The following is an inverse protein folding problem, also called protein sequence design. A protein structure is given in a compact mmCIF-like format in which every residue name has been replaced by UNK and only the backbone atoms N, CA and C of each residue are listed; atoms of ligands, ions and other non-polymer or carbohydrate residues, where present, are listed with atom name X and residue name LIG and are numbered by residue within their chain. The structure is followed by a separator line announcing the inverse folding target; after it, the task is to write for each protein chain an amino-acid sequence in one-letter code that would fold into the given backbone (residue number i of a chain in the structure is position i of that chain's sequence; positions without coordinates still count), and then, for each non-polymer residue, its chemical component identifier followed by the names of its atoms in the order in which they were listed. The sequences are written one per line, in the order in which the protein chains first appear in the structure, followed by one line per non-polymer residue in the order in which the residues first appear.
data_IF_624853623285
#
_entry.id   IF_624853623285
#
_cell.length_a   1.000
_cell.length_b   1.000
_cell.length_c   1.000
_cell.angle_alpha   90.00
_cell.angle_beta   90.00
_cell.angle_gamma   90.00
#
_symmetry.space_group_name_H-M   'P 1'
#
loop_
_entity.id
_entity.type
_entity.pdbx_description
1 polymer ?
#
# COMPACT_ATOMS: atom_id res chain seq x y z
N UNK A 1 4.37 11.68 -20.35
CA UNK A 1 5.70 10.99 -20.68
C UNK A 1 7.33 11.78 -20.12
N UNK A 2 7.68 11.60 -19.32
CA UNK A 2 9.39 12.20 -18.84
C UNK A 2 10.44 11.62 -19.11
N UNK A 3 11.95 12.19 -19.29
CA UNK A 3 12.98 11.97 -19.49
C UNK A 3 13.34 10.44 -18.69
N UNK A 4 12.92 10.05 -17.11
CA UNK A 4 13.38 9.29 -16.28
C UNK A 4 12.44 8.41 -16.08
N UNK A 5 11.04 8.95 -16.07
CA UNK A 5 9.90 8.12 -15.48
C UNK A 5 8.54 8.75 -16.62
N UNK A 6 7.26 7.58 -16.55
CA UNK A 6 6.21 7.79 -17.21
C UNK A 6 5.25 7.54 -16.62
N UNK A 7 4.06 8.33 -16.35
CA UNK A 7 2.69 7.74 -15.64
C UNK A 7 1.57 7.76 -16.88
N UNK A 8 0.54 6.96 -16.51
CA UNK A 8 -1.03 6.77 -17.40
C UNK A 8 -2.09 6.75 -16.66
N UNK A 9 -2.38 7.37 -17.13
CA UNK A 9 -4.04 7.34 -16.40
C UNK A 9 -4.73 7.19 -17.05
N UNK A 10 -6.40 6.53 -16.82
CA UNK A 10 -7.38 6.28 -17.31
C UNK A 10 -8.14 6.19 -16.55
N UNK A 11 -9.58 6.94 -16.43
CA UNK A 11 -10.68 6.96 -15.80
C UNK A 11 -11.76 7.23 -16.74
N UNK A 12 -13.11 6.86 -16.68
CA UNK A 12 -14.32 6.90 -16.77
C UNK A 12 -15.76 6.18 -16.39
N UNK A 13 -16.33 6.44 -16.90
CA UNK A 13 -17.86 5.94 -16.02
C UNK A 13 -17.71 4.67 -17.39
N UNK A 14 -18.18 3.09 -16.53
CA UNK A 14 -18.22 1.81 -17.03
C UNK A 14 -19.96 1.98 -17.37
N UNK A 15 -20.11 2.74 -16.50
CA UNK A 15 -22.16 2.84 -16.54
C UNK A 15 -22.34 3.78 -15.80
N UNK A 16 -23.13 5.28 -17.00
CA UNK A 16 -23.55 6.76 -16.53
C UNK A 16 -23.94 6.72 -15.38
N UNK A 17 -23.73 7.46 -14.63
CA UNK A 17 -23.96 7.60 -13.15
C UNK A 17 -24.10 6.59 -12.25
N UNK A 18 -23.57 5.79 -12.37
CA UNK A 18 -23.15 4.26 -11.14
C UNK A 18 -22.40 3.73 -11.27
N UNK A 19 -20.94 3.32 -12.10
CA UNK A 19 -20.25 3.00 -11.75
C UNK A 19 -19.10 3.54 -12.97
N UNK A 20 -17.95 3.78 -11.81
CA UNK A 20 -17.07 4.47 -12.66
C UNK A 20 -15.80 3.73 -12.28
N UNK A 21 -14.63 3.63 -13.03
CA UNK A 21 -13.01 3.39 -13.18
C UNK A 21 -12.38 4.41 -12.55
N UNK A 22 -11.16 3.71 -12.51
CA UNK A 22 -8.91 4.16 -12.37
C UNK A 22 -8.75 3.83 -12.37
N UNK A 23 -7.81 3.44 -13.11
CA UNK A 23 -6.33 2.89 -13.40
C UNK A 23 -5.30 4.33 -13.86
N UNK A 24 -4.66 3.37 -12.91
CA UNK A 24 -3.24 4.84 -13.05
C UNK A 24 -1.64 3.79 -12.71
N UNK A 25 -1.10 3.84 -13.49
CA UNK A 25 0.42 3.46 -13.57
C UNK A 25 1.48 4.46 -13.99
N UNK A 26 2.68 4.28 -12.92
CA UNK A 26 3.58 4.98 -12.97
C UNK A 26 5.09 4.00 -12.95
N UNK A 27 5.80 4.55 -14.20
CA UNK A 27 7.03 3.68 -14.12
C UNK A 27 8.83 4.33 -14.42
N UNK A 28 9.47 4.21 -13.48
CA UNK A 28 10.67 5.00 -13.56
C UNK A 28 11.66 3.82 -14.20
N UNK A 29 12.45 4.71 -15.41
CA UNK A 29 13.22 3.76 -16.57
C UNK A 29 14.88 4.67 -15.97
N UNK A 30 14.97 5.51 -15.05
CA UNK A 30 16.54 6.18 -15.27
C UNK A 30 17.40 4.87 -15.43
N UNK A 31 17.53 4.02 -14.59
CA UNK A 31 18.55 2.85 -14.58
C UNK A 31 18.63 2.84 -16.26
N UNK A 32 18.16 2.95 -17.26
CA UNK A 32 18.54 2.70 -18.71
C UNK A 32 19.55 3.66 -18.80
N UNK A 33 19.42 4.82 -18.29
CA UNK A 33 20.57 5.73 -18.68
C UNK A 33 21.97 5.58 -17.70
N UNK A 34 21.76 5.10 -16.63
CA UNK A 34 23.05 4.47 -15.76
C UNK A 34 24.04 3.74 -16.55
N UNK A 35 24.16 3.20 -17.33
CA UNK A 35 25.82 2.86 -18.22
C UNK A 35 25.98 3.39 -18.89
N UNK A 36 25.29 4.73 -19.31
CA UNK A 36 25.76 5.73 -20.02
C UNK A 36 27.16 6.54 -19.21
N UNK A 37 27.52 6.16 -18.05
CA UNK A 37 27.98 6.88 -17.11
C UNK A 37 29.23 5.58 -16.25
N UNK A 38 30.56 5.50 -16.73
CA UNK A 38 31.44 5.11 -16.35
C UNK A 38 31.68 4.25 -15.13
N UNK A 39 31.22 5.17 -14.09
CA UNK A 39 31.04 4.99 -12.27
C UNK A 39 30.02 4.49 -11.93
N UNK A 40 28.61 3.93 -12.28
CA UNK A 40 27.81 3.40 -12.44
C UNK A 40 27.13 2.43 -13.19
N UNK A 41 27.57 2.16 -14.38
CA UNK A 41 27.14 1.72 -15.27
C UNK A 41 26.38 0.23 -15.01
N UNK A 42 26.65 -0.44 -13.74
CA UNK A 42 26.21 -2.01 -13.38
C UNK A 42 25.43 -2.13 -12.73
N UNK A 43 24.86 -0.10 -11.89
CA UNK A 43 24.02 -0.18 -10.62
C UNK A 43 22.30 -0.27 -11.67
N UNK A 44 21.38 -0.36 -10.92
CA UNK A 44 19.82 -0.54 -10.86
C UNK A 44 19.07 0.81 -10.32
N UNK A 45 18.60 1.67 -10.42
CA UNK A 45 17.73 2.37 -9.42
C UNK A 45 16.15 2.26 -10.73
N UNK A 46 15.00 1.61 -9.72
CA UNK A 46 13.66 2.04 -10.54
C UNK A 46 12.50 1.81 -9.41
N UNK A 47 11.54 2.42 -10.06
CA UNK A 47 10.10 1.82 -9.51
C UNK A 47 8.97 1.85 -10.48
N UNK A 48 8.23 1.28 -10.12
CA UNK A 48 6.60 0.94 -10.64
C UNK A 48 5.72 1.32 -9.55
N UNK A 49 4.33 1.52 -10.17
CA UNK A 49 3.40 1.35 -9.30
C UNK A 49 2.56 1.57 -10.53
N UNK A 50 1.23 0.65 -9.74
CA UNK A 50 -0.18 0.66 -10.16
C UNK A 50 -1.23 1.15 -8.71
N UNK A 51 -2.20 1.86 -9.54
CA UNK A 51 -3.13 2.52 -8.34
C UNK A 51 -4.48 2.00 -9.49
N UNK A 52 -5.59 1.17 -8.76
CA UNK A 52 -6.86 0.93 -9.19
C UNK A 52 -8.21 1.53 -8.29
N UNK A 53 -8.85 1.39 -8.87
CA UNK A 53 -10.42 2.17 -8.16
C UNK A 53 -11.55 1.68 -8.96
N UNK A 54 -12.09 0.76 -8.27
CA UNK A 54 -13.64 0.74 -8.86
C UNK A 54 -15.09 1.65 -8.04
N UNK A 55 -15.80 2.49 -8.13
CA UNK A 55 -16.79 2.71 -7.82
C UNK A 55 -18.30 2.76 -8.36
N UNK A 56 -19.19 2.21 -7.93
CA UNK A 56 -20.37 1.67 -8.14
C UNK A 56 -21.37 1.98 -6.85
N UNK A 57 -22.21 3.17 -7.49
CA UNK A 57 -23.80 3.35 -6.71
C UNK A 57 -24.61 2.20 -6.32
N UNK A 58 -24.86 1.34 -5.60
CA UNK A 58 -25.65 0.12 -5.86
C UNK A 58 -27.21 1.03 -5.60
N UNK A 59 -27.36 2.06 -4.94
CA UNK A 59 -28.73 2.56 -4.93
C UNK A 59 -28.25 4.00 -4.35
N UNK A 60 -29.43 4.85 -4.01
CA UNK A 60 -29.55 6.48 -3.75
C UNK A 60 -28.85 6.16 -2.29
N UNK A 61 -28.49 5.18 -1.29
CA UNK A 61 -28.17 5.07 0.13
C UNK A 61 -26.56 4.18 -0.01
N UNK A 62 -26.71 3.52 -0.99
CA UNK A 62 -25.00 2.60 -0.69
C UNK A 62 -24.37 3.23 -2.05
N UNK A 63 -23.62 3.52 -1.73
CA UNK A 63 -22.22 3.26 -2.80
C UNK A 63 -20.99 2.38 -1.92
N UNK A 64 -20.17 1.74 -3.17
CA UNK A 64 -19.66 0.44 -3.21
C UNK A 64 -18.00 1.42 -3.72
N UNK A 65 -16.70 1.48 -3.04
CA UNK A 65 -15.48 1.65 -3.53
C UNK A 65 -14.64 0.17 -3.35
N UNK A 66 -13.92 -0.23 -4.55
CA UNK A 66 -13.09 -0.85 -4.22
C UNK A 66 -11.76 -0.31 -4.93
N UNK A 67 -10.84 -0.67 -4.21
CA UNK A 67 -9.24 0.39 -4.44
C UNK A 67 -8.15 -0.72 -3.97
N UNK A 68 -7.39 -0.65 -4.84
CA UNK A 68 -6.10 -1.19 -5.05
C UNK A 68 -4.67 -0.43 -5.57
N UNK A 69 -3.87 -0.74 -4.75
CA UNK A 69 -2.51 0.07 -5.30
C UNK A 69 -1.35 -1.29 -4.87
N UNK A 70 -0.14 -1.49 -5.77
CA UNK A 70 0.73 -2.41 -6.10
C UNK A 70 2.23 -1.24 -6.45
N UNK A 71 3.09 -1.49 -5.37
CA UNK A 71 4.07 -0.57 -5.91
C UNK A 71 5.24 -1.30 -5.17
N UNK A 72 6.37 -1.30 -6.11
CA UNK A 72 8.04 -1.60 -5.61
C UNK A 72 9.30 -0.94 -6.47
N UNK A 73 10.18 -0.58 -5.04
CA UNK A 73 11.21 0.36 -5.66
C UNK A 73 12.52 -1.07 -5.38
N UNK A 74 13.12 -0.22 -6.49
CA UNK A 74 14.67 -1.60 -6.44
C UNK A 74 15.60 -0.84 -6.33
N UNK A 75 16.64 -0.90 -5.65
CA UNK A 75 17.94 -0.56 -5.46
C UNK A 75 19.24 -1.52 -5.84
N UNK A 76 20.10 -1.42 -6.44
CA UNK A 76 21.15 -2.64 -6.87
C UNK A 76 22.17 -1.66 -7.20
N UNK A 77 22.82 -1.73 -6.43
CA UNK A 77 24.48 -1.02 -6.27
C UNK A 77 25.63 -2.05 -6.34
N UNK A 78 25.71 -2.19 -7.70
CA UNK A 78 26.58 -3.59 -7.86
C UNK A 78 27.99 -4.12 -7.14
N UNK A 79 27.92 -5.11 -6.67
CA UNK A 79 28.19 -5.88 -5.49
C UNK A 79 28.80 -5.16 -3.89
N UNK A 80 27.41 -4.48 -4.14
CA UNK A 80 27.73 -3.36 -2.43
C UNK A 80 26.35 -4.03 -1.62
N UNK A 81 25.22 -4.03 -2.30
CA UNK A 81 24.01 -4.18 -1.89
C UNK A 81 22.85 -4.53 -2.69
N UNK A 82 21.91 -5.14 -2.89
CA UNK A 82 20.42 -4.60 -3.50
C UNK A 82 19.58 -5.13 -2.42
N UNK A 83 19.09 -3.79 -2.72
CA UNK A 83 17.55 -2.87 -1.84
C UNK A 83 16.16 -3.27 -2.67
N UNK A 84 15.79 -4.06 -2.10
CA UNK A 84 14.14 -3.96 -2.96
C UNK A 84 13.19 -3.84 -1.97
N UNK A 85 11.61 -2.94 -2.07
CA UNK A 85 10.66 -3.05 -0.92
C UNK A 85 9.16 -2.85 -1.92
N UNK A 86 8.54 -3.15 -1.11
CA UNK A 86 6.97 -3.09 -2.36
C UNK A 86 5.97 -3.00 -1.41
N UNK A 87 4.71 -2.72 -1.95
CA UNK A 87 3.52 -2.43 -0.92
C UNK A 87 2.51 -3.22 -1.85
N UNK A 88 1.46 -4.00 -1.29
CA UNK A 88 0.35 -4.33 -1.99
C UNK A 88 -1.11 -3.85 -1.07
N UNK A 89 -1.75 -3.29 -1.59
CA UNK A 89 -3.34 -3.23 -0.72
C UNK A 89 -4.20 -2.58 -1.52
N UNK A 90 -5.01 -3.60 -0.88
CA UNK A 90 -6.52 -3.35 -0.91
C UNK A 90 -7.64 -3.50 0.02
N UNK A 91 -8.30 -2.02 -0.41
CA UNK A 91 -9.12 -1.57 0.11
C UNK A 91 -10.45 -1.77 -0.61
N UNK A 92 -11.87 -2.35 0.34
CA UNK A 92 -12.84 -1.96 0.33
C UNK A 92 -13.49 -1.04 0.81
N UNK A 93 -14.27 -0.27 0.76
CA UNK A 93 -15.32 0.44 1.42
C UNK A 93 -16.42 1.15 0.96
N UNK A 94 -17.49 0.88 2.05
CA UNK A 94 -18.63 0.95 1.72
C UNK A 94 -19.78 2.12 2.58
N UNK A 95 -20.24 3.24 1.27
CA UNK A 95 -20.59 4.18 2.18
C UNK A 95 -22.33 3.99 2.06
N UNK A 96 -22.93 3.99 3.56
CA UNK A 96 -24.08 3.80 3.65
C UNK A 96 -24.86 4.99 4.62
N UNK A 97 -25.83 5.71 3.78
CA UNK A 97 -26.60 6.67 4.25
C UNK A 97 -27.88 6.29 4.90
N UNK A 98 -28.03 6.17 6.12
CA UNK A 98 -29.24 5.62 7.27
C UNK A 98 -30.28 7.13 7.14
N UNK A 99 -30.07 7.81 7.10
CA UNK A 99 -30.36 9.33 7.03
C UNK A 99 -30.79 10.47 6.08
N UNK A 100 -31.31 11.15 5.71
CA UNK A 100 -30.32 12.53 5.83
C UNK A 100 -29.48 13.43 6.55
N UNK A 101 -29.15 12.85 7.47
CA UNK A 101 -28.57 13.05 9.05
C UNK A 101 -27.69 12.41 9.49
N UNK A 102 -28.07 10.82 9.18
CA UNK A 102 -27.33 10.24 9.41
C UNK A 102 -26.26 9.22 8.84
N UNK A 103 -24.86 9.19 8.11
CA UNK A 103 -24.12 9.00 7.41
C UNK A 103 -23.02 7.61 8.27
N UNK A 104 -22.57 6.57 7.21
CA UNK A 104 -21.64 5.76 7.95
C UNK A 104 -20.95 5.41 6.53
N UNK A 105 -19.44 4.90 6.76
CA UNK A 105 -18.48 4.79 6.19
C UNK A 105 -17.43 3.56 6.83
N UNK A 106 -17.93 1.96 6.26
CA UNK A 106 -17.07 1.12 6.83
C UNK A 106 -16.09 0.87 6.10
N UNK A 107 -14.49 0.85 6.22
CA UNK A 107 -13.52 0.47 5.29
C UNK A 107 -12.73 -1.02 5.95
N UNK A 108 -12.62 -1.78 4.74
CA UNK A 108 -11.64 -3.12 4.95
C UNK A 108 -10.43 -3.26 4.29
N UNK A 109 -9.19 -3.10 4.74
CA UNK A 109 -8.32 -2.82 4.34
C UNK A 109 -6.75 -4.17 4.56
N UNK A 110 -6.64 -4.38 3.53
CA UNK A 110 -5.77 -5.11 4.00
C UNK A 110 -4.23 -4.52 3.10
N UNK A 111 -3.34 -4.58 3.60
CA UNK A 111 -1.93 -4.28 3.27
C UNK A 111 -0.68 -5.57 3.69
N UNK A 112 0.40 -5.68 2.54
CA UNK A 112 0.83 -6.60 2.56
C UNK A 112 2.60 -5.52 2.05
N UNK A 113 3.61 -5.38 3.07
CA UNK A 113 4.34 -5.05 2.69
C UNK A 113 5.79 -5.60 3.21
N UNK A 114 6.52 -5.91 1.63
CA UNK A 114 7.71 -6.63 2.03
C UNK A 114 9.34 -5.77 1.83
N UNK A 115 10.25 -6.35 2.02
CA UNK A 115 11.51 -5.77 2.40
C UNK A 115 12.52 -6.85 1.92
N UNK A 116 13.25 -6.72 0.76
CA UNK A 116 14.43 -7.84 0.28
C UNK A 116 15.73 -6.58 0.52
N UNK A 117 16.79 -7.04 1.40
CA UNK A 117 17.98 -6.49 1.73
C UNK A 117 18.63 -7.83 1.34
N UNK A 118 19.82 -7.37 -0.10
CA UNK A 118 21.31 -8.61 0.08
C UNK A 118 22.69 -7.69 -0.12
N UNK A 119 23.03 -8.15 0.94
CA UNK A 119 24.73 -7.74 1.19
C UNK A 119 25.65 -8.85 0.65
N UNK A 120 25.97 -8.06 -0.67
CA UNK A 120 26.57 -8.82 -1.61
C UNK A 120 28.48 -8.95 -0.66
N UNK A 121 28.62 -7.90 0.25
CA UNK A 121 29.86 -8.30 0.70
C UNK A 121 29.97 -9.20 2.17
N UNK A 122 28.80 -9.41 2.66
CA UNK A 122 28.59 -10.11 3.58
C UNK A 122 28.29 -11.42 3.39
N UNK A 123 27.56 -11.48 2.15
CA UNK A 123 27.37 -12.79 1.55
C UNK A 123 26.04 -13.59 2.33
N UNK A 124 24.80 -12.24 2.23
CA UNK A 124 23.52 -12.95 3.24
C UNK A 124 22.51 -12.28 2.35
N UNK A 125 21.41 -12.54 2.72
CA UNK A 125 19.78 -11.71 1.90
C UNK A 125 19.65 -11.71 3.30
N UNK A 126 18.37 -11.11 3.76
CA UNK A 126 17.37 -10.54 4.89
C UNK A 126 16.07 -10.21 3.59
N UNK A 127 15.19 -11.36 4.24
CA UNK A 127 13.61 -11.03 3.67
C UNK A 127 12.61 -10.63 4.95
N UNK A 128 12.06 -9.15 4.91
CA UNK A 128 11.27 -9.42 5.98
C UNK A 128 9.52 -8.73 4.96
N UNK A 129 8.95 -8.76 6.28
CA UNK A 129 7.13 -8.45 5.93
C UNK A 129 6.83 -7.95 6.94
N UNK A 130 5.33 -6.99 6.66
CA UNK A 130 4.43 -6.79 7.41
C UNK A 130 3.07 -6.97 6.88
N UNK A 131 2.48 -7.88 7.39
CA UNK A 131 0.57 -7.94 6.81
C UNK A 131 -0.01 -7.43 7.83
N UNK A 132 -0.93 -6.34 7.40
CA UNK A 132 -2.07 -6.00 8.18
C UNK A 132 -3.15 -6.16 7.71
N UNK A 133 -4.44 -6.25 8.39
CA UNK A 133 -5.82 -5.86 8.49
C UNK A 133 -6.08 -5.18 9.32
N UNK A 134 -6.70 -4.13 8.63
CA UNK A 134 -7.76 -2.74 9.24
C UNK A 134 -8.74 -2.68 8.97
N UNK A 135 -9.88 -2.98 10.24
CA UNK A 135 -11.09 -2.81 10.00
C UNK A 135 -12.09 -1.32 10.78
N UNK A 136 -12.21 -0.30 9.94
CA UNK A 136 -12.56 0.82 10.68
C UNK A 136 -13.95 1.67 9.96
N UNK A 137 -14.75 1.72 10.79
CA UNK A 137 -16.43 2.33 10.68
C UNK A 137 -16.66 3.39 11.48
N UNK A 138 -16.79 4.52 10.78
CA UNK A 138 -16.77 6.20 10.91
C UNK A 138 -18.47 6.07 10.73
N UNK A 139 -19.26 6.70 11.77
CA UNK A 139 -20.25 7.83 11.71
C UNK A 139 -20.23 8.81 12.00
N UNK A 140 -21.32 9.93 11.91
CA UNK A 140 -21.59 11.00 11.20
C UNK A 140 -22.84 11.09 11.23
N UNK A 141 -22.78 11.71 12.20
CA UNK A 141 -24.74 12.40 12.60
C UNK A 141 -24.47 14.43 13.02
N UNK A 142 -25.40 14.83 11.86
CA UNK A 142 -25.98 15.93 11.69
C UNK A 142 -27.05 16.17 12.36
N UNK A 143 -26.38 16.56 13.71
CA UNK A 143 -27.88 17.63 14.30
C UNK A 143 -28.38 18.03 13.81
N UNK A 144 -28.22 19.48 13.59
CA UNK A 144 -28.65 20.37 12.47
C UNK A 144 -27.61 21.24 11.86
N UNK A 145 -27.58 21.83 11.36
CA UNK A 145 -27.23 22.48 10.08
C UNK A 145 -25.61 23.02 10.70
N UNK A 146 -25.50 23.44 12.03
CA UNK A 146 -24.29 24.21 12.69
C UNK A 146 -23.57 22.79 13.37
N UNK A 147 -23.96 21.88 14.11
CA UNK A 147 -23.75 21.13 15.26
C UNK A 147 -23.53 19.76 14.06
N UNK A 148 -22.08 18.81 14.14
CA UNK A 148 -22.03 17.79 13.78
C UNK A 148 -21.32 16.82 14.53
N UNK A 149 -21.88 15.32 14.78
CA UNK A 149 -21.06 15.19 15.68
C UNK A 149 -20.43 13.64 14.95
N UNK A 150 -19.17 13.35 15.32
CA UNK A 150 -18.38 12.16 14.36
C UNK A 150 -17.36 11.06 15.41
N UNK A 151 -18.38 10.26 15.09
CA UNK A 151 -17.50 9.06 15.96
C UNK A 151 -17.03 7.72 15.22
N UNK A 152 -16.08 6.97 15.90
CA UNK A 152 -15.89 5.26 15.25
C UNK A 152 -15.03 4.72 15.93
N UNK A 153 -14.52 3.90 15.30
CA UNK A 153 -13.89 2.25 15.68
C UNK A 153 -12.94 2.37 14.41
N UNK A 154 -11.44 1.97 15.39
CA UNK A 154 -10.27 1.66 14.13
C UNK A 154 -10.09 -0.06 14.66
N UNK A 155 -9.93 -0.69 14.25
CA UNK A 155 -9.06 -1.87 14.53
C UNK A 155 -8.04 -2.13 13.63
N UNK A 156 -7.02 -2.83 14.14
CA UNK A 156 -5.61 -3.03 13.05
C UNK A 156 -5.06 -4.41 13.47
N UNK A 157 -5.10 -5.48 12.67
CA UNK A 157 -4.21 -6.38 12.85
C UNK A 157 -2.82 -6.75 12.42
N UNK A 158 -1.62 -6.30 13.14
CA UNK A 158 -0.75 -6.72 12.33
C UNK A 158 -0.21 -8.28 12.65
N UNK A 159 0.55 -8.61 10.98
CA UNK A 159 1.75 -9.49 11.58
C UNK A 159 3.02 -9.07 11.18
N UNK A 160 3.94 -9.25 11.84
CA UNK A 160 5.51 -8.93 11.92
C UNK A 160 6.16 -9.95 11.65
N UNK A 161 6.26 -10.00 10.18
CA UNK A 161 7.51 -11.08 10.09
C UNK A 161 8.77 -10.52 9.94
N UNK A 162 10.07 -10.43 10.98
CA UNK A 162 11.24 -10.02 11.34
C UNK A 162 12.19 -10.65 10.21
N UNK A 163 11.71 -11.79 9.69
CA UNK A 163 12.24 -11.99 8.14
C UNK A 163 12.74 -13.61 8.29
N UNK A 164 13.82 -13.48 7.85
CA UNK A 164 14.81 -15.15 7.16
C UNK A 164 15.89 -14.57 6.62
N UNK A 165 17.10 -15.06 7.70
CA UNK A 165 18.57 -14.25 7.03
C UNK A 165 19.02 -15.64 6.70
N UNK A 166 19.44 -15.91 5.09
CA UNK A 166 20.31 -16.65 4.74
C UNK A 166 21.35 -16.39 3.48
N UNK A 167 22.28 -17.29 3.67
CA UNK A 167 23.74 -17.04 3.16
C UNK A 167 23.39 -17.56 1.31
N UNK A 168 24.13 -16.06 0.97
CA UNK A 168 24.05 -16.30 -0.71
C UNK A 168 25.20 -17.06 -1.19
N UNK A 169 26.19 -17.49 0.01
CA UNK A 169 26.92 -18.54 -0.83
C UNK A 169 27.37 -19.54 -0.31
N UNK A 170 28.17 -20.81 -0.27
CA UNK A 170 28.89 -21.52 0.61
C UNK A 170 29.94 -21.70 1.42
N UNK A 171 30.44 -20.55 0.96
CA UNK A 171 31.33 -19.85 1.93
C UNK A 171 30.98 -18.76 3.08
N UNK A 172 29.45 -18.68 3.01
CA UNK A 172 29.25 -17.16 4.13
C UNK A 172 29.77 -17.99 5.50
N UNK A 173 29.99 -17.18 6.42
CA UNK A 173 30.02 -17.19 7.95
C UNK A 173 28.86 -17.11 8.59
N UNK A 174 27.99 -16.42 8.06
CA UNK A 174 25.83 -16.25 8.23
C UNK A 174 25.37 -17.53 8.15
N UNK A 175 24.76 -18.18 9.30
CA UNK A 175 23.43 -19.35 9.30
C UNK A 175 22.20 -18.91 8.97
N UNK A 176 21.63 -19.59 8.34
CA UNK A 176 20.10 -20.10 7.85
C UNK A 176 19.54 -19.66 9.55
N UNK A 177 18.74 -18.52 9.55
CA UNK A 177 18.20 -18.09 10.50
C UNK A 177 17.24 -17.78 10.50
N UNK A 178 15.22 -18.18 10.78
CA UNK A 178 14.34 -17.66 10.73
C UNK A 178 13.89 -17.00 11.63
N UNK A 179 13.44 -15.87 12.26
CA UNK A 179 12.66 -15.43 12.88
C UNK A 179 11.48 -15.52 13.06
N UNK A 180 10.64 -15.56 14.69
CA UNK A 180 9.46 -15.25 14.98
C UNK A 180 8.69 -14.30 14.35
N UNK A 181 7.87 -14.85 13.76
CA UNK A 181 6.47 -13.75 13.78
C UNK A 181 6.21 -13.27 15.04
N UNK A 182 5.95 -11.68 14.95
CA UNK A 182 4.85 -11.40 15.72
C UNK A 182 3.44 -11.09 15.03
N UNK A 183 3.01 -10.37 16.34
CA UNK A 183 1.62 -10.12 15.86
C UNK A 183 1.36 -8.94 17.18
N UNK A 184 0.63 -8.45 16.36
CA UNK A 184 -0.48 -6.96 17.64
C UNK A 184 -1.51 -6.23 16.85
N UNK A 185 -2.27 -5.87 17.72
CA UNK A 185 -3.82 -5.69 17.61
C UNK A 185 -3.94 -3.98 18.46
N UNK A 186 -4.56 -3.26 17.23
CA UNK A 186 -4.49 -1.89 17.70
C UNK A 186 -5.85 -1.67 17.69
N UNK A 187 -6.48 -0.69 18.63
CA UNK A 187 -7.67 -0.77 18.36
C UNK A 187 -7.92 0.81 19.25
N UNK A 188 -8.42 1.81 18.57
CA UNK A 188 -9.01 2.92 19.17
C UNK A 188 -10.45 3.59 18.50
N UNK A 189 -11.01 4.21 19.69
CA UNK A 189 -12.54 4.43 19.60
C UNK A 189 -11.86 6.04 19.64
N UNK A 190 -12.61 6.79 18.92
CA UNK A 190 -12.39 8.41 18.83
C UNK A 190 -13.71 9.34 18.48
N UNK A 191 -14.13 10.21 18.62
CA UNK A 191 -15.46 11.15 18.48
C UNK A 191 -15.14 12.24 18.65
N UNK A 192 -15.27 13.37 17.63
CA UNK A 192 -15.14 14.71 17.35
C UNK A 192 -16.62 15.48 17.58
N UNK A 193 -16.90 16.52 18.02
CA UNK A 193 -17.91 17.47 18.16
C UNK A 193 -17.08 18.72 16.46
N UNK A 194 -18.07 19.34 16.11
CA UNK A 194 -18.25 19.94 15.33
C UNK A 194 -19.42 21.11 15.15
N UNK A 195 -18.99 22.74 15.81
CA UNK A 195 -20.09 23.62 16.14
C UNK A 195 -19.93 24.67 15.19
#
# INVERSE_FOLDING_TARGET
IGLISSRLLLEGPIKKETTSFLFGGRSSYAHLFLPLIESVDNNKAYFYDLNTKLSHRVNEKNTIFLSGYFGRDVFDIDNLFDLSYGNSVANFRWNHLFSNKLFSNLSMIYSDYDYTLDFGLAEFDWNLGITNFNLKYDLKYYLNEKLKIEYGLNSIYYKFDPGLIQPTTDNSTIQNQKLEDKFAVESAFYSSLDY
#
